data_IF_541921720792
#
_entry.id   IF_541921720792
#
_cell.length_a   1.000
_cell.length_b   1.000
_cell.length_c   1.000
_cell.angle_alpha   90.00
_cell.angle_beta   90.00
_cell.angle_gamma   90.00
#
_symmetry.space_group_name_H-M   'P 1'
#
loop_
_entity.id
_entity.type
_entity.pdbx_description
1 polymer ?
#
# COMPACT_ATOMS: atom_id res chain seq x y z
N UNK A 1 -13.45 -18.22 -18.98
CA UNK A 1 -13.14 -17.01 -18.99
C UNK A 1 -11.82 -16.90 -18.27
N UNK A 2 -10.88 -15.72 -18.69
CA UNK A 2 -10.10 -15.30 -17.95
C UNK A 2 -9.92 -14.78 -16.91
N UNK A 3 -10.92 -14.02 -16.72
CA UNK A 3 -11.07 -13.04 -15.55
C UNK A 3 -13.03 -12.97 -15.15
N UNK A 4 -12.99 -12.46 -14.05
CA UNK A 4 -14.28 -11.88 -13.36
C UNK A 4 -14.81 -10.87 -13.88
N UNK A 5 -16.50 -10.78 -13.83
CA UNK A 5 -17.24 -9.69 -14.56
C UNK A 5 -17.18 -8.60 -13.39
N UNK A 6 -17.14 -7.53 -13.64
CA UNK A 6 -17.39 -6.78 -12.49
C UNK A 6 -17.86 -6.79 -11.25
N UNK A 7 -19.63 -6.76 -11.32
CA UNK A 7 -20.51 -7.75 -10.15
C UNK A 7 -19.48 -8.65 -8.89
N UNK A 8 -18.98 -9.41 -10.03
CA UNK A 8 -18.36 -10.93 -9.46
C UNK A 8 -17.43 -10.48 -8.78
N UNK A 9 -16.21 -9.62 -9.25
CA UNK A 9 -14.83 -9.05 -8.18
C UNK A 9 -15.79 -8.47 -6.81
N UNK A 10 -17.35 -7.92 -6.56
CA UNK A 10 -17.51 -7.35 -5.43
C UNK A 10 -17.73 -8.70 -4.37
N UNK A 11 -18.36 -9.54 -4.61
CA UNK A 11 -18.58 -10.44 -3.87
C UNK A 11 -17.36 -11.32 -3.82
N UNK A 12 -16.27 -11.80 -4.61
CA UNK A 12 -15.08 -12.44 -3.98
C UNK A 12 -14.48 -11.00 -2.74
N UNK A 13 -14.31 -9.91 -3.18
CA UNK A 13 -13.88 -8.67 -2.22
C UNK A 13 -14.39 -9.41 -0.75
N UNK A 14 -15.88 -9.05 -0.64
CA UNK A 14 -16.58 -9.34 0.58
C UNK A 14 -16.04 -10.91 1.29
N UNK A 15 -15.81 -11.48 0.54
CA UNK A 15 -15.63 -13.16 1.06
C UNK A 15 -14.36 -12.94 1.59
N UNK A 16 -13.33 -12.36 0.67
CA UNK A 16 -11.83 -12.51 0.76
C UNK A 16 -12.17 -11.46 2.22
N UNK A 17 -12.82 -10.04 2.17
CA UNK A 17 -12.75 -9.03 3.92
C UNK A 17 -13.01 -10.11 4.77
N UNK A 18 -14.17 -10.97 4.81
CA UNK A 18 -14.41 -11.80 5.87
C UNK A 18 -13.13 -13.10 6.68
N UNK A 19 -12.74 -13.49 5.37
CA UNK A 19 -11.77 -14.14 6.06
C UNK A 19 -10.32 -13.52 6.37
N UNK A 20 -10.07 -11.88 5.87
CA UNK A 20 -9.27 -11.25 6.41
C UNK A 20 -9.79 -10.57 7.79
N UNK A 21 -10.75 -10.11 8.06
CA UNK A 21 -11.19 -9.76 9.47
C UNK A 21 -11.04 -10.91 10.51
N UNK A 22 -11.68 -12.34 9.96
CA UNK A 22 -11.74 -12.91 11.24
C UNK A 22 -10.24 -13.70 11.44
N UNK A 23 -9.16 -13.54 10.65
CA UNK A 23 -7.83 -14.07 10.64
C UNK A 23 -7.06 -14.78 11.81
N UNK A 24 -6.74 -15.72 12.20
CA UNK A 24 -5.87 -16.03 13.44
C UNK A 24 -5.07 -14.37 14.23
N UNK A 25 -4.52 -14.43 15.12
CA UNK A 25 -3.48 -13.00 15.47
C UNK A 25 -1.92 -13.47 14.72
N UNK A 26 -1.50 -15.08 14.70
CA UNK A 26 -0.93 -15.12 14.66
C UNK A 26 -0.62 -14.92 12.65
N UNK A 27 -1.98 -15.64 11.92
CA UNK A 27 -1.82 -14.90 10.54
C UNK A 27 -1.57 -13.87 10.30
N UNK A 28 -2.24 -13.10 11.04
CA UNK A 28 -2.60 -11.65 10.32
C UNK A 28 -0.94 -10.64 11.16
N UNK A 29 -0.41 -11.23 12.10
CA UNK A 29 0.86 -11.10 11.84
C UNK A 29 2.16 -11.42 11.48
N UNK A 30 2.27 -12.60 11.04
CA UNK A 30 3.28 -12.72 10.24
C UNK A 30 2.92 -12.56 8.82
N UNK A 31 2.02 -12.26 8.36
CA UNK A 31 1.53 -12.00 6.83
C UNK A 31 1.76 -10.28 6.45
N UNK A 32 1.05 -9.70 7.87
CA UNK A 32 1.23 -8.46 8.04
C UNK A 32 2.96 -7.90 8.38
N UNK A 33 3.89 -8.12 8.82
CA UNK A 33 4.78 -8.24 9.03
C UNK A 33 5.67 -8.49 7.39
N UNK A 34 5.53 -9.51 6.86
CA UNK A 34 6.03 -10.23 5.52
C UNK A 34 5.59 -9.25 4.71
N UNK A 35 4.23 -8.20 4.71
CA UNK A 35 3.70 -6.99 3.64
C UNK A 35 4.09 -5.86 3.83
N UNK A 36 5.00 -5.66 4.84
CA UNK A 36 5.90 -4.65 5.35
C UNK A 36 7.41 -5.02 5.05
N UNK A 37 7.91 -5.82 4.84
CA UNK A 37 9.00 -6.39 4.14
C UNK A 37 9.19 -6.13 2.55
N UNK A 38 8.13 -6.55 2.09
CA UNK A 38 7.89 -6.68 0.50
C UNK A 38 7.71 -5.16 -0.17
N UNK A 39 7.19 -4.40 0.86
CA UNK A 39 7.04 -2.74 0.33
C UNK A 39 8.73 -2.14 0.93
N UNK A 40 8.93 -2.95 2.03
CA UNK A 40 10.68 -1.76 2.33
C UNK A 40 11.49 -2.79 1.27
N UNK A 41 11.62 -3.43 0.83
CA UNK A 41 12.25 -4.20 -0.17
C UNK A 41 12.32 -3.46 -1.14
N UNK A 42 11.20 -3.14 -2.36
CA UNK A 42 10.89 -2.19 -3.22
C UNK A 42 11.04 -1.01 -3.24
N UNK A 43 10.74 -0.89 -1.96
CA UNK A 43 11.80 0.70 -1.23
C UNK A 43 13.17 1.10 -1.66
N UNK A 44 13.84 0.14 -1.07
CA UNK A 44 15.23 -0.24 -1.71
C UNK A 44 15.57 0.13 -2.54
N UNK A 45 14.79 -1.25 -3.67
CA UNK A 45 15.46 -0.96 -5.23
C UNK A 45 14.98 0.09 -5.77
N UNK A 46 13.83 0.82 -5.52
CA UNK A 46 13.69 1.93 -6.03
C UNK A 46 14.60 3.11 -5.91
N UNK A 47 15.46 3.15 -4.37
CA UNK A 47 16.24 4.18 -3.81
C UNK A 47 17.63 3.87 -4.79
N UNK A 48 17.85 2.38 -4.80
CA UNK A 48 19.13 1.69 -5.52
C UNK A 48 19.03 1.86 -7.06
N UNK A 49 17.62 1.66 -7.96
CA UNK A 49 17.67 2.83 -9.34
C UNK A 49 18.04 4.13 -9.10
N UNK A 50 17.59 4.70 -8.50
CA UNK A 50 17.64 6.27 -8.76
C UNK A 50 18.75 6.72 -8.55
N UNK A 51 19.48 5.96 -7.33
CA UNK A 51 20.54 7.20 -6.54
C UNK A 51 21.80 7.50 -7.10
N UNK A 52 22.15 6.80 -8.05
CA UNK A 52 23.58 7.01 -9.16
C UNK A 52 23.31 7.20 -10.09
N UNK A 53 22.43 7.82 -10.48
CA UNK A 53 21.57 8.21 -12.43
C UNK A 53 22.05 9.92 -12.50
N UNK A 54 22.24 10.12 -13.39
CA UNK A 54 23.06 11.40 -14.19
C UNK A 54 21.93 12.40 -13.82
N UNK A 55 22.00 13.81 -13.30
CA UNK A 55 20.82 14.46 -12.83
C UNK A 55 20.20 15.14 -14.13
N UNK A 56 20.66 14.88 -14.94
CA UNK A 56 20.67 15.23 -16.76
C UNK A 56 19.29 14.52 -16.64
N UNK A 57 19.03 13.64 -16.39
CA UNK A 57 18.20 12.44 -16.75
C UNK A 57 16.59 13.10 -16.68
N UNK A 58 16.79 14.18 -15.26
CA UNK A 58 14.96 14.93 -15.07
C UNK A 58 14.59 13.76 -14.91
N UNK A 59 13.04 14.21 -15.05
CA UNK A 59 12.27 13.15 -14.78
C UNK A 59 11.88 11.56 -15.10
N UNK A 60 12.83 11.36 -15.54
CA UNK A 60 13.05 10.19 -16.32
C UNK A 60 13.68 9.20 -14.94
N UNK A 61 15.14 9.85 -14.18
CA UNK A 61 14.78 8.80 -13.02
C UNK A 61 13.62 8.78 -12.30
N UNK A 62 12.59 9.47 -12.00
CA UNK A 62 11.23 9.14 -11.18
C UNK A 62 10.42 8.10 -12.06
N UNK A 63 10.51 7.90 -13.07
CA UNK A 63 9.95 6.98 -14.22
C UNK A 63 10.25 5.55 -14.20
N UNK A 64 11.97 5.70 -13.69
CA UNK A 64 12.67 4.26 -13.45
C UNK A 64 12.20 3.77 -12.21
N UNK A 65 12.62 4.78 -11.33
CA UNK A 65 12.28 4.23 -9.55
C UNK A 65 10.50 4.25 -9.93
N UNK A 66 9.87 4.45 -10.26
CA UNK A 66 8.31 4.30 -10.35
C UNK A 66 8.14 2.84 -11.15
N UNK A 67 8.72 2.55 -12.15
CA UNK A 67 8.49 1.44 -12.95
C UNK A 67 9.31 0.29 -11.87
N UNK A 68 10.18 0.21 -11.02
CA UNK A 68 10.62 -0.61 -9.79
C UNK A 68 10.06 -0.96 -8.93
N UNK A 69 9.53 -0.17 -8.33
CA UNK A 69 8.32 0.21 -6.93
C UNK A 69 7.56 -1.42 -6.94
N UNK A 70 6.70 -1.63 -8.62
CA UNK A 70 5.96 -2.26 -8.01
C UNK A 70 5.69 -3.85 -7.60
N UNK A 71 7.01 -4.37 -7.83
CA UNK A 71 7.45 -5.77 -8.33
C UNK A 71 6.99 -6.01 -6.09
N UNK A 72 6.97 -4.81 -5.07
CA UNK A 72 7.21 -4.98 -4.18
C UNK A 72 5.12 -5.82 -3.40
N UNK A 73 4.37 -5.35 -4.06
CA UNK A 73 3.12 -5.77 -4.12
C UNK A 73 2.72 -6.81 -5.14
N UNK A 74 3.82 -6.87 -6.51
CA UNK A 74 3.36 -7.99 -7.39
C UNK A 74 3.82 -9.22 -6.08
N UNK A 75 5.01 -9.33 -5.57
CA UNK A 75 4.99 -10.79 -4.86
C UNK A 75 4.57 -10.65 -3.76
N UNK A 76 4.56 -9.48 -3.18
CA UNK A 76 3.38 -9.88 -1.80
C UNK A 76 1.91 -10.40 -1.85
N UNK A 77 0.85 -9.81 -3.17
CA UNK A 77 -0.31 -10.61 -3.60
C UNK A 77 -0.02 -11.62 -4.36
N UNK A 78 1.06 -12.39 -4.69
CA UNK A 78 0.83 -13.87 -5.18
C UNK A 78 1.66 -14.60 -4.73
N UNK A 79 2.05 -14.30 -3.28
CA UNK A 79 2.85 -15.28 -2.40
C UNK A 79 1.69 -15.08 -1.29
N UNK A 80 0.78 -14.07 -1.10
CA UNK A 80 0.21 -13.61 -0.05
C UNK A 80 0.11 -13.06 0.52
N UNK A 81 -0.50 -11.98 1.38
CA UNK A 81 0.13 -11.57 2.56
C UNK A 81 -0.80 -10.16 2.85
N UNK A 82 -0.80 -9.74 4.27
CA UNK A 82 -1.52 -8.49 4.54
C UNK A 82 -1.11 -7.44 4.54
N UNK A 83 -1.14 -6.60 3.64
CA UNK A 83 -1.37 -5.21 3.54
C UNK A 83 -2.51 -4.52 3.99
N UNK A 84 -2.46 -3.34 4.89
CA UNK A 84 -3.08 -2.47 5.71
C UNK A 84 -3.66 -1.48 4.79
N UNK A 85 -3.06 -1.10 3.31
CA UNK A 85 -4.02 -0.15 2.18
C UNK A 85 -4.91 -1.30 1.47
N UNK A 86 -4.63 -2.09 1.05
CA UNK A 86 -5.40 -2.89 0.52
C UNK A 86 -6.93 -3.56 1.57
N UNK A 87 -6.21 -3.82 3.17
CA UNK A 87 -7.81 -4.22 3.67
C UNK A 87 -8.24 -3.18 3.81
N UNK A 88 -7.82 -2.26 4.04
CA UNK A 88 -8.71 -0.74 4.33
C UNK A 88 -9.90 -0.72 3.00
N UNK A 89 -9.75 -1.74 2.22
CA UNK A 89 -10.93 -1.30 0.75
C UNK A 89 -11.25 -3.10 1.45
N UNK A 90 -10.43 -4.08 1.23
CA UNK A 90 -11.06 -5.31 0.91
C UNK A 90 -11.82 -5.75 2.76
N UNK A 91 -11.67 -5.45 3.24
CA UNK A 91 -12.36 -5.56 4.96
C UNK A 91 -13.57 -4.62 5.40
N UNK A 92 -13.13 -3.04 4.75
CA UNK A 92 -14.32 -2.24 4.32
C UNK A 92 -15.70 -2.72 3.57
N UNK A 93 -15.11 -3.83 2.56
CA UNK A 93 -16.13 -3.95 1.60
C UNK A 93 -17.39 -5.22 2.28
N UNK A 94 -16.51 -5.87 3.24
CA UNK A 94 -17.20 -7.01 4.06
C UNK A 94 -17.88 -6.22 5.25
N UNK A 95 -17.54 -5.33 5.66
CA UNK A 95 -18.68 -4.05 6.27
C UNK A 95 -19.63 -3.31 6.20
N UNK A 96 -19.79 -3.16 4.76
CA UNK A 96 -20.67 -2.62 4.24
C UNK A 96 -21.81 -3.81 3.95
N UNK A 97 -21.33 -4.82 3.34
CA UNK A 97 -22.02 -6.05 3.23
C UNK A 97 -22.57 -6.66 4.62
N UNK A 98 -22.47 -6.03 5.66
CA UNK A 98 -23.07 -6.70 7.37
C UNK A 98 -22.67 -7.68 6.92
N UNK A 99 -21.24 -8.64 6.59
CA UNK A 99 -21.00 -9.73 6.99
C UNK A 99 -19.77 -9.84 8.33
N UNK A 100 -19.29 -8.28 8.78
CA UNK A 100 -18.53 -8.34 9.91
C UNK A 100 -18.88 -6.97 10.67
N UNK A 101 -18.67 -7.35 11.90
CA UNK A 101 -18.48 -6.29 12.98
C UNK A 101 -17.66 -4.88 12.93
N UNK A 102 -17.68 -3.87 12.78
CA UNK A 102 -17.10 -2.80 13.17
C UNK A 102 -15.81 -2.87 13.83
N UNK A 103 -15.99 -3.90 15.17
CA UNK A 103 -14.66 -4.29 15.82
C UNK A 103 -13.96 -5.09 15.20
N UNK A 104 -14.41 -6.11 14.46
CA UNK A 104 -13.59 -6.87 13.34
C UNK A 104 -13.16 -6.30 12.20
N UNK A 105 -13.42 -5.06 11.85
CA UNK A 105 -12.87 -4.44 10.94
C UNK A 105 -11.66 -3.83 11.64
N UNK A 106 -11.50 -2.99 12.79
CA UNK A 106 -10.57 -2.33 13.69
C UNK A 106 -9.54 -2.99 13.78
N UNK A 107 -9.86 -4.19 14.55
CA UNK A 107 -8.99 -5.46 15.07
C UNK A 107 -7.79 -5.69 13.65
N UNK A 108 -8.29 -5.61 12.18
CA UNK A 108 -7.73 -6.19 11.47
C UNK A 108 -7.02 -5.10 10.70
N UNK A 109 -7.53 -3.83 11.05
CA UNK A 109 -6.27 -2.77 10.77
C UNK A 109 -6.10 -2.30 11.51
N UNK A 110 -5.67 -2.43 12.65
CA UNK A 110 -4.97 -2.09 13.53
C UNK A 110 -3.67 -3.35 13.95
N UNK A 111 -3.50 -4.30 13.94
CA UNK A 111 -2.93 -5.30 13.79
C UNK A 111 -2.14 -5.22 12.38
N UNK A 112 -2.51 -5.31 11.27
CA UNK A 112 -1.83 -5.58 10.03
C UNK A 112 -0.99 -3.96 10.16
N UNK A 113 -1.57 -2.94 10.35
CA UNK A 113 -0.93 -1.40 10.72
C UNK A 113 0.56 -1.90 11.48
N UNK A 114 0.16 -2.52 12.57
CA UNK A 114 1.50 -2.52 13.50
C UNK A 114 2.56 -3.68 12.89
N UNK A 115 2.15 -4.54 12.52
CA UNK A 115 2.95 -5.45 11.83
C UNK A 115 3.35 -5.02 10.62
N UNK A 116 2.98 -3.98 9.44
CA UNK A 116 3.65 -3.68 8.49
C UNK A 116 4.38 -2.73 8.80
N UNK A 117 4.35 -1.85 9.69
CA UNK A 117 5.33 -1.30 10.20
C UNK A 117 6.60 -1.62 11.00
N UNK A 118 6.22 -2.99 11.90
CA UNK A 118 7.58 -3.71 12.18
C UNK A 118 8.67 -3.92 10.86
N UNK A 119 7.61 -4.69 10.03
CA UNK A 119 8.45 -5.19 9.31
C UNK A 119 9.00 -4.20 8.27
N UNK A 120 8.83 -3.29 8.22
CA UNK A 120 9.19 -2.20 7.33
C UNK A 120 10.44 -1.39 8.12
N UNK A 121 10.38 -1.05 9.60
CA UNK A 121 11.47 -1.04 10.73
C UNK A 121 12.52 -1.86 10.09
N UNK A 122 11.98 -3.14 10.52
CA UNK A 122 12.96 -4.27 10.22
C UNK A 122 14.01 -4.25 9.02
N UNK A 123 13.39 -3.98 7.79
CA UNK A 123 14.20 -3.90 6.32
C UNK A 123 14.92 -2.45 6.34
N UNK A 124 14.09 -1.05 6.97
CA UNK A 124 14.77 0.01 7.28
C UNK A 124 16.51 -0.04 7.99
N UNK A 125 16.55 -1.03 8.92
CA UNK A 125 17.44 -0.82 9.94
C UNK A 125 18.46 -2.01 9.46
N UNK A 126 17.54 -3.27 9.07
CA UNK A 126 19.36 -4.29 9.20
C UNK A 126 19.22 -4.31 7.58
N UNK A 127 18.46 -4.33 6.47
CA UNK A 127 18.61 -4.66 4.52
C UNK A 127 19.02 -3.39 4.65
N UNK A 128 18.85 -2.06 5.17
CA UNK A 128 18.82 -1.13 4.60
C UNK A 128 20.35 0.08 4.99
N UNK A 129 20.16 0.20 6.00
CA UNK A 129 21.01 0.76 7.27
C UNK A 129 22.09 -0.28 7.19
N UNK A 130 22.04 -1.34 8.43
CA UNK A 130 23.05 -2.08 8.45
C UNK A 130 23.84 -2.85 7.53
N UNK A 131 23.19 -3.30 6.39
CA UNK A 131 24.07 -4.22 5.15
C UNK A 131 24.39 -2.98 4.44
N UNK A 132 24.48 -2.06 4.45
CA UNK A 132 25.02 -0.70 3.94
C UNK A 132 24.33 -0.37 2.56
N UNK A 133 23.13 -1.19 2.33
CA UNK A 133 22.43 -1.12 0.84
C UNK A 133 21.98 0.43 0.74
N UNK A 134 21.80 1.30 1.40
CA UNK A 134 21.22 2.60 0.99
C UNK A 134 22.49 3.37 1.66
N UNK A 135 23.73 3.08 2.14
CA UNK A 135 24.83 4.09 2.21
C UNK A 135 25.39 4.85 1.54
N UNK A 136 26.59 5.59 1.56
CA UNK A 136 27.18 5.97 0.23
C UNK A 136 26.83 6.67 -0.28
N UNK A 137 27.13 6.41 -1.81
CA UNK A 137 26.30 7.21 -3.27
C UNK A 137 24.58 7.32 -3.03
N UNK A 138 24.48 6.35 -2.63
CA UNK A 138 22.88 6.03 -2.07
C UNK A 138 21.77 6.42 -0.76
N UNK A 139 23.29 7.14 -0.07
CA UNK A 139 22.52 7.78 1.07
C UNK A 139 21.87 9.30 0.96
N UNK A 140 22.64 10.10 0.24
CA UNK A 140 22.23 11.64 0.13
C UNK A 140 20.32 11.38 -1.09
N UNK A 141 20.35 10.45 -2.26
CA UNK A 141 18.69 9.89 -2.82
C UNK A 141 17.84 9.41 -1.34
N UNK A 142 18.48 8.28 -0.18
CA UNK A 142 16.88 8.34 0.43
C UNK A 142 16.84 9.22 1.49
N UNK A 143 17.72 10.15 1.68
CA UNK A 143 17.42 11.06 2.93
C UNK A 143 16.43 12.13 1.72
N UNK A 144 16.65 12.65 0.80
CA UNK A 144 15.70 13.50 -0.11
C UNK A 144 14.49 12.62 -0.65
N UNK A 145 14.36 11.94 -0.28
CA UNK A 145 12.93 10.83 -0.77
C UNK A 145 12.20 10.96 0.72
N UNK A 146 13.06 11.07 1.20
CA UNK A 146 12.57 10.78 2.98
C UNK A 146 11.87 12.46 3.39
N UNK A 147 12.81 13.51 3.62
CA UNK A 147 12.68 14.75 3.57
C UNK A 147 11.47 14.96 2.54
N UNK A 148 11.23 14.87 1.06
CA UNK A 148 10.05 14.48 0.23
C UNK A 148 8.89 13.82 0.36
N UNK A 149 8.65 13.32 1.68
CA UNK A 149 7.51 12.89 2.21
C UNK A 149 7.20 13.70 3.30
N UNK A 150 7.87 14.27 4.03
CA UNK A 150 7.07 14.92 5.46
C UNK A 150 7.26 17.04 5.06
N UNK A 151 7.62 16.92 4.16
CA UNK A 151 7.81 18.47 3.74
C UNK A 151 5.89 18.96 3.22
N UNK A 152 5.45 17.95 2.74
CA UNK A 152 4.05 18.26 2.74
C UNK A 152 2.83 18.97 3.83
N UNK A 153 1.75 19.46 3.69
CA UNK A 153 0.96 20.15 4.42
C UNK A 153 0.40 18.84 4.99
N UNK A 154 -0.57 19.26 6.09
CA UNK A 154 -1.55 17.98 6.30
C UNK A 154 -2.83 17.70 5.41
N UNK A 155 -3.14 19.03 4.71
CA UNK A 155 -4.21 18.83 3.37
C UNK A 155 -3.48 17.89 2.22
N UNK A 156 -2.21 18.36 2.40
CA UNK A 156 -1.58 18.09 0.51
C UNK A 156 -1.31 16.22 0.99
N UNK A 157 -0.69 16.05 2.20
CA UNK A 157 -0.62 14.28 2.53
C UNK A 157 -1.75 13.65 2.68
N UNK A 158 -2.99 14.29 3.45
CA UNK A 158 -4.13 13.74 3.52
C UNK A 158 -5.15 13.37 1.91
N UNK A 159 -5.14 14.34 0.69
CA UNK A 159 -5.22 13.78 -0.55
C UNK A 159 -4.54 13.37 -1.27
N UNK A 160 -2.93 12.85 -1.15
CA UNK A 160 -1.89 12.46 -1.56
C UNK A 160 -2.66 11.04 -1.36
N UNK A 161 -2.71 10.91 0.42
CA UNK A 161 -3.25 9.35 0.69
C UNK A 161 -4.14 9.00 -0.06
N UNK A 162 -5.70 9.81 -0.30
CA UNK A 162 -6.46 9.02 -0.72
C UNK A 162 -6.40 8.75 -2.56
N UNK A 163 -5.55 9.72 -3.10
CA UNK A 163 -5.49 8.77 -4.59
C UNK A 163 -4.30 7.87 -4.73
N UNK A 164 -3.11 8.18 -3.57
CA UNK A 164 -2.43 7.01 -3.55
C UNK A 164 -3.38 5.43 -3.26
N UNK A 165 -4.11 5.32 -2.35
CA UNK A 165 -5.08 4.48 -1.48
C UNK A 165 -6.01 3.60 -2.81
N UNK A 166 -6.79 4.89 -3.60
CA UNK A 166 -7.29 4.52 -4.77
C UNK A 166 -6.75 3.42 -5.83
N UNK A 167 -5.70 4.16 -6.30
CA UNK A 167 -4.92 3.22 -7.58
C UNK A 167 -4.13 1.94 -6.50
N UNK A 168 -3.75 2.02 -5.51
CA UNK A 168 -3.69 0.72 -4.34
C UNK A 168 -4.42 -0.41 -4.44
N UNK A 169 -5.78 0.06 -4.19
CA UNK A 169 -6.73 -0.64 -4.07
C UNK A 169 -7.61 -1.25 -5.10
N UNK A 170 -7.25 -0.51 -6.11
CA UNK A 170 -7.58 -0.99 -7.56
C UNK A 170 -6.56 -1.57 -8.00
N UNK A 171 -5.29 -1.89 -7.83
CA UNK A 171 -4.56 -2.78 -8.06
C UNK A 171 -4.78 -4.25 -7.62
N UNK A 172 -5.52 -4.35 -6.30
CA UNK A 172 -5.44 -5.28 -5.07
C UNK A 172 -7.03 -6.17 -5.72
N UNK A 173 -7.87 -5.11 -6.66
CA UNK A 173 -9.02 -5.20 -7.04
C UNK A 173 -8.96 -5.97 -8.10
N UNK A 174 -8.18 -5.24 -9.28
CA UNK A 174 -7.48 -6.20 -10.21
C UNK A 174 -6.91 -7.79 -10.08
N UNK A 175 -6.12 -7.81 -9.24
CA UNK A 175 -5.72 -9.11 -9.06
C UNK A 175 -6.71 -9.60 -8.87
N UNK A 176 -7.82 -9.72 -7.65
CA UNK A 176 -8.70 -10.55 -7.84
C UNK A 176 -9.64 -11.01 -8.94
N UNK A 177 -9.35 -10.11 -10.04
CA UNK A 177 -10.39 -9.74 -11.50
C UNK A 177 -9.63 -11.07 -12.00
N UNK A 178 -8.29 -10.86 -12.27
CA UNK A 178 -7.61 -12.20 -12.74
C UNK A 178 -7.57 -13.12 -12.61
N UNK A 179 -7.24 -14.60 -13.17
CA UNK A 179 -7.32 -15.84 -13.24
C UNK A 179 -5.80 -16.47 -13.31
N UNK A 180 -5.32 -15.55 -14.30
CA UNK A 180 -3.99 -15.77 -14.71
C UNK A 180 -2.86 -15.16 -14.26
N UNK A 181 -1.56 -15.75 -14.12
CA UNK A 181 -0.72 -15.39 -13.24
C UNK A 181 -0.20 -13.46 -13.69
N UNK A 182 -0.13 -13.40 -15.38
CA UNK A 182 0.59 -11.99 -15.92
C UNK A 182 -0.75 -11.37 -16.21
N UNK A 183 -2.11 -11.59 -15.92
CA UNK A 183 -3.16 -10.46 -15.86
C UNK A 183 -3.15 -10.23 -14.53
N UNK A 184 -2.86 -10.87 -13.27
CA UNK A 184 -2.32 -10.43 -11.92
C UNK A 184 -1.10 -9.14 -12.12
N UNK A 185 -0.36 -9.65 -12.61
CA UNK A 185 1.55 -8.93 -12.75
C UNK A 185 0.81 -7.36 -13.38
N UNK A 186 0.23 -7.49 -14.51
CA UNK A 186 0.20 -6.33 -15.38
C UNK A 186 -1.18 -5.38 -14.51
N UNK A 187 -2.14 -6.11 -13.97
CA UNK A 187 -3.42 -5.35 -13.18
C UNK A 187 -2.58 -5.02 -11.88
N UNK A 188 -1.70 -5.24 -11.24
CA UNK A 188 -0.87 -4.56 -10.43
C UNK A 188 0.16 -3.41 -10.50
N UNK A 189 1.07 -3.85 -11.80
CA UNK A 189 2.41 -3.12 -11.87
C UNK A 189 1.85 -1.45 -12.23
N UNK A 190 0.73 -1.42 -13.26
CA UNK A 190 -0.07 -0.47 -13.58
C UNK A 190 -0.45 0.95 -12.77
N UNK A 191 -1.46 0.17 -11.84
CA UNK A 191 -1.81 1.29 -10.53
C UNK A 191 -0.72 2.12 -9.85
N UNK A 192 -0.20 0.91 -9.37
CA UNK A 192 1.11 1.13 -8.59
C UNK A 192 2.44 1.70 -9.24
N UNK A 193 2.66 1.53 -10.20
CA UNK A 193 3.88 2.61 -11.12
C UNK A 193 2.47 3.76 -10.85
N UNK A 194 1.76 3.83 -11.60
CA UNK A 194 0.72 5.10 -11.56
C UNK A 194 0.72 6.13 -10.01
N UNK A 195 0.70 5.47 -8.88
CA UNK A 195 0.78 6.26 -7.74
C UNK A 195 2.17 6.46 -7.54
N UNK A 196 3.62 5.73 -7.80
CA UNK A 196 4.76 6.12 -7.68
C UNK A 196 5.13 7.10 -8.57
N UNK A 197 5.04 7.76 -9.70
CA UNK A 197 5.08 8.66 -10.43
C UNK A 197 4.39 9.68 -10.23
N UNK A 198 3.12 9.93 -9.82
CA UNK A 198 2.32 11.08 -9.27
C UNK A 198 2.71 12.12 -8.07
N UNK A 199 4.00 10.52 -7.04
CA UNK A 199 4.12 11.34 -5.96
C UNK A 199 3.29 11.21 -5.20
N UNK A 200 2.52 10.50 -4.97
CA UNK A 200 1.59 9.78 -4.05
C UNK A 200 1.67 9.09 -3.16
N UNK A 201 1.05 9.67 -1.87
CA UNK A 201 1.82 9.04 -0.34
C UNK A 201 1.15 7.53 -0.05
N UNK A 202 1.77 6.37 -0.11
CA UNK A 202 1.73 5.74 0.80
C UNK A 202 2.05 5.07 1.77
N UNK A 203 1.19 5.44 2.83
CA UNK A 203 1.31 4.92 4.21
C UNK A 203 2.60 4.07 4.68
N UNK A 204 2.40 2.62 4.10
CA UNK A 204 3.41 1.28 4.60
C UNK A 204 3.99 1.63 3.50
N UNK A 205 4.38 2.20 2.72
CA UNK A 205 5.82 3.03 1.90
C UNK A 205 7.08 3.77 2.83
N UNK A 206 6.03 4.73 3.35
CA UNK A 206 6.48 6.18 4.49
C UNK A 206 6.49 5.50 5.79
N UNK A 207 6.39 4.06 6.09
CA UNK A 207 6.91 3.25 7.52
C UNK A 207 7.89 2.93 7.48
N UNK A 208 8.53 2.63 5.86
CA UNK A 208 10.23 2.31 5.52
C UNK A 208 10.84 3.63 5.19
N UNK A 209 10.58 4.80 4.37
CA UNK A 209 10.97 5.73 3.40
C UNK A 209 11.56 6.71 4.59
N UNK A 210 10.87 6.77 5.46
CA UNK A 210 10.94 7.90 6.32
C UNK A 210 12.04 7.59 7.57
N UNK A 211 11.60 6.32 8.02
CA UNK A 211 12.89 5.74 9.10
C UNK A 211 14.61 5.48 8.71
N UNK A 212 13.98 4.79 7.11
CA UNK A 212 15.54 5.00 6.58
C UNK A 212 16.41 6.53 6.16
N UNK A 213 15.05 7.21 6.18
CA UNK A 213 16.06 8.62 5.75
C UNK A 213 16.22 9.42 7.65
N UNK A 214 15.64 8.88 8.58
CA UNK A 214 16.08 9.37 10.11
C UNK A 214 17.93 8.45 10.50
N UNK A 215 17.59 7.28 9.72
CA UNK A 215 18.30 6.48 10.35
C UNK A 215 20.04 6.64 9.75
N UNK A 216 19.42 7.64 8.15
CA UNK A 216 20.44 8.33 7.83
C UNK A 216 21.06 9.83 8.03
N UNK A 217 20.35 10.71 8.69
CA UNK A 217 20.23 11.93 9.58
C UNK A 217 19.62 12.61 8.88
N UNK A 218 18.56 12.32 7.95
CA UNK A 218 18.33 13.20 7.48
C UNK A 218 16.65 13.58 7.36
N UNK A 219 15.86 13.34 8.64
CA UNK A 219 14.63 13.60 9.01
C UNK A 219 14.59 13.01 10.37
N UNK A 220 12.94 13.23 11.29
CA UNK A 220 12.99 12.88 12.50
C UNK A 220 11.57 12.15 12.72
N UNK A 221 11.84 11.99 13.99
CA UNK A 221 10.65 10.85 14.38
C UNK A 221 9.08 11.41 14.89
N UNK A 222 9.51 12.69 14.70
CA UNK A 222 7.98 13.52 14.89
C UNK A 222 8.02 14.16 13.59
N UNK A 223 8.20 14.25 12.69
CA UNK A 223 7.85 14.62 11.29
C UNK A 223 7.41 13.10 10.74
N UNK A 224 7.87 11.88 11.06
CA UNK A 224 7.08 10.81 10.75
C UNK A 224 5.95 10.46 11.53
N UNK A 225 5.53 11.09 12.56
CA UNK A 225 4.01 10.98 13.11
C UNK A 225 3.38 12.01 12.84
N UNK A 226 3.80 13.13 12.41
CA UNK A 226 2.57 13.77 11.51
C UNK A 226 2.36 13.30 9.97
N UNK A 227 3.55 12.90 9.24
CA UNK A 227 3.07 12.32 8.00
C UNK A 227 2.34 11.35 8.08
N UNK A 228 2.46 10.21 9.09
CA UNK A 228 1.48 8.85 9.04
C UNK A 228 0.21 9.22 9.43
N UNK A 229 -0.43 10.41 10.42
CA UNK A 229 -1.88 10.71 10.69
C UNK A 229 -2.08 10.88 9.64
N UNK A 230 -1.77 12.00 8.93
CA UNK A 230 -2.29 12.85 7.19
C UNK A 230 -2.62 11.54 6.26
N UNK A 231 -1.70 10.86 5.47
CA UNK A 231 -1.60 10.44 5.08
C UNK A 231 -2.56 8.63 5.47
N UNK A 232 -2.36 8.01 6.37
CA UNK A 232 -2.97 6.77 6.96
C UNK A 232 -4.57 7.41 6.76
N UNK A 233 -4.74 8.62 7.40
CA UNK A 233 -6.52 9.03 7.15
C UNK A 233 -6.86 9.00 5.41
N UNK A 234 -6.14 9.45 4.58
CA UNK A 234 -6.36 9.89 3.20
C UNK A 234 -6.50 8.29 2.71
N UNK A 235 -5.33 7.16 2.69
CA UNK A 235 -5.25 6.05 2.40
C UNK A 235 -6.78 5.62 3.19
N UNK A 236 -6.97 5.42 4.81
CA UNK A 236 -8.26 4.76 4.82
C UNK A 236 -9.70 5.33 3.82
N UNK A 237 -9.77 6.61 3.20
CA UNK A 237 -10.50 6.99 2.68
C UNK A 237 -10.75 6.39 0.97
N UNK A 238 -9.38 6.72 0.62
CA UNK A 238 -9.49 6.26 -0.62
C UNK A 238 -9.56 4.73 -0.89
N UNK A 239 -9.10 3.73 -0.29
CA UNK A 239 -9.58 2.82 -0.33
C UNK A 239 -11.38 2.14 0.31
N UNK A 240 -11.18 2.86 1.42
CA UNK A 240 -12.77 2.48 1.88
C UNK A 240 -13.79 3.08 1.41
N UNK A 241 -13.55 4.41 1.11
CA UNK A 241 -15.06 5.24 0.68
C UNK A 241 -15.04 5.21 -0.74
N UNK A 242 -13.82 5.27 -1.46
CA UNK A 242 -13.83 5.58 -2.56
C UNK A 242 -13.90 4.08 -3.67
N UNK A 243 -12.64 3.17 -3.27
CA UNK A 243 -12.89 1.89 -3.57
C UNK A 243 -14.31 1.24 -3.52
N UNK A 244 -14.00 0.56 -2.16
CA UNK A 244 -15.30 -0.28 -1.48
C UNK A 244 -16.60 0.43 -1.62
N UNK A 245 -16.97 1.76 -1.19
CA UNK A 245 -17.96 2.46 -1.00
C UNK A 245 -18.83 2.28 -2.28
N UNK A 246 -17.86 2.84 -3.54
CA UNK A 246 -18.44 3.35 -4.86
C UNK A 246 -19.17 2.01 -5.50
N UNK A 247 -17.99 0.92 -5.44
CA UNK A 247 -18.12 -0.58 -6.12
C UNK A 247 -19.32 -1.24 -5.52
N UNK A 248 -19.27 -0.92 -4.07
CA UNK A 248 -20.56 -1.39 -3.38
C UNK A 248 -21.79 -0.81 -3.49
N UNK A 249 -21.63 0.80 -3.89
CA UNK A 249 -23.09 1.36 -4.49
C UNK A 249 -23.73 0.64 -5.27
N UNK A 250 -22.57 0.84 -6.38
CA UNK A 250 -22.80 0.40 -8.39
C UNK A 250 -23.51 -0.68 -8.00
N UNK A 251 -22.87 -1.83 -7.22
CA UNK A 251 -22.90 -3.33 -7.90
C UNK A 251 -24.07 -3.94 -6.72
N UNK A 252 -24.29 -3.83 -5.37
CA UNK A 252 -25.17 -4.42 -4.57
C UNK A 252 -26.11 -3.77 -3.96
N UNK A 253 -26.21 -2.23 -4.33
CA UNK A 253 -27.39 -1.17 -3.83
C UNK A 253 -28.22 -1.05 -5.22
N UNK A 254 -27.34 -0.48 -6.18
CA UNK A 254 -27.86 0.10 -7.42
C UNK A 254 -28.51 -1.47 -8.13
N UNK A 255 -27.94 -2.33 -8.31
CA UNK A 255 -28.60 -3.57 -8.91
C UNK A 255 -29.97 -4.08 -8.09
N UNK A 256 -30.30 -4.11 -6.72
CA UNK A 256 -30.96 -4.51 -6.02
C UNK A 256 -30.99 -5.80 -5.51
N UNK A 257 -29.58 -6.25 -5.74
CA UNK A 257 -29.05 -7.37 -5.08
C UNK A 257 -29.20 -7.84 -3.10
N UNK A 258 -29.08 -6.45 -2.62
CA UNK A 258 -29.20 -6.23 -1.38
C UNK A 258 -30.98 -6.14 -0.68
N UNK A 259 -32.01 -5.70 -1.72
CA UNK A 259 -33.13 -5.72 -1.42
C UNK A 259 -33.75 -6.68 -1.23
N UNK A 260 -33.39 -7.56 -1.44
CA UNK A 260 -33.82 -8.93 -1.52
C UNK A 260 -33.55 -9.94 -0.31
N UNK A 261 -33.34 -9.37 1.10
CA UNK A 261 -33.22 -10.08 1.99
C UNK A 261 -34.17 -9.73 2.98
#
# INVERSE_FOLDING_TARGET
MSSLQPPEIVDVTIEKGVQKARGSFLTLAVLGFLAGVFIAVAGIAMIRAMGTMPKEWGSLVNVIGAAVFPFGLICLLLAGGELVTGNMMVVSMALFARKISGKEWLRNIVIVTIFNLIGSLFVAYFFGYLSGALQGDFAERAIQVSLGRTKDTFLQGFLSGIACNFLVSTAVYLNFAAKDFIGKIVGIFLPIMGFVICGFQHVVANMFLIPMGILLGGNTWSAFGQNMVSVYLGNIIGGGFFVAGLYFLAYKVGTGQLSKK
#
